data_IF_810028576148
#
_entry.id   IF_810028576148
#
_cell.length_a   1.000
_cell.length_b   1.000
_cell.length_c   1.000
_cell.angle_alpha   90.00
_cell.angle_beta   90.00
_cell.angle_gamma   90.00
#
_symmetry.space_group_name_H-M   'P 1'
#
loop_
_entity.id
_entity.type
_entity.pdbx_description
1 polymer ?
#
# COMPACT_ATOMS: atom_id res chain seq x y z
N UNK A 1 -12.86 47.88 11.61
CA UNK A 1 -13.89 46.56 11.69
C UNK A 1 -12.86 45.17 10.67
N UNK A 2 -12.05 45.17 10.80
CA UNK A 2 -11.68 43.87 10.32
C UNK A 2 -12.08 42.97 10.50
N UNK A 3 -13.20 42.42 9.94
CA UNK A 3 -13.74 40.78 9.73
C UNK A 3 -13.24 39.78 9.00
N UNK A 4 -12.26 38.71 10.16
CA UNK A 4 -11.88 37.90 9.36
C UNK A 4 -10.71 38.19 8.83
N UNK A 5 -9.62 38.10 8.68
CA UNK A 5 -8.15 36.95 8.09
C UNK A 5 -8.08 36.27 7.75
N UNK A 6 -8.43 35.00 6.54
CA UNK A 6 -9.00 34.31 6.23
C UNK A 6 -7.32 33.44 6.74
N UNK A 7 -7.70 32.68 7.44
CA UNK A 7 -6.34 31.63 8.54
C UNK A 7 -5.71 30.79 6.94
N UNK A 8 -4.80 31.33 6.29
CA UNK A 8 -3.67 30.36 5.05
C UNK A 8 -3.90 28.90 5.38
N UNK A 9 -3.89 28.17 6.72
CA UNK A 9 -3.59 26.88 7.07
C UNK A 9 -5.29 26.22 6.83
N UNK A 10 -6.23 27.00 6.98
CA UNK A 10 -7.17 26.52 6.29
C UNK A 10 -7.77 26.98 5.31
N UNK A 11 -7.18 27.74 4.64
CA UNK A 11 -7.08 27.86 3.14
C UNK A 11 -6.36 26.81 2.06
N UNK A 12 -5.25 26.59 2.92
CA UNK A 12 -4.72 25.02 1.90
C UNK A 12 -5.22 23.89 2.58
N UNK A 13 -5.56 23.41 3.60
CA UNK A 13 -6.25 22.24 3.95
C UNK A 13 -7.45 22.11 2.57
N UNK A 14 -8.45 23.41 2.61
CA UNK A 14 -9.77 23.04 1.64
C UNK A 14 -9.34 22.76 0.11
N UNK A 15 -7.66 24.01 -0.04
CA UNK A 15 -7.39 23.05 -0.93
C UNK A 15 -6.98 21.71 -1.28
N UNK A 16 -6.24 20.76 -0.47
CA UNK A 16 -5.97 19.67 -0.60
C UNK A 16 -6.77 18.87 -0.64
N UNK A 17 -8.15 19.12 0.17
CA UNK A 17 -9.31 18.46 0.16
C UNK A 17 -9.79 18.63 -1.44
N UNK A 18 -9.63 19.87 -1.95
CA UNK A 18 -10.15 19.79 -3.10
C UNK A 18 -9.62 19.40 -4.44
N UNK A 19 -8.29 18.99 -4.09
CA UNK A 19 -7.21 18.66 -5.08
C UNK A 19 -7.93 16.93 -5.02
N UNK A 20 -8.11 16.27 -3.59
CA UNK A 20 -7.99 15.08 -3.00
C UNK A 20 -9.45 14.60 -4.53
N UNK A 21 -10.54 15.34 -4.11
CA UNK A 21 -12.10 15.38 -4.88
C UNK A 21 -11.82 15.34 -5.82
N UNK A 22 -10.58 15.84 -6.80
CA UNK A 22 -10.74 15.61 -8.09
C UNK A 22 -10.15 14.15 -8.53
N UNK A 23 -9.39 13.41 -7.89
CA UNK A 23 -9.04 12.43 -8.24
C UNK A 23 -10.26 11.47 -8.50
N UNK A 24 -10.05 10.37 -9.37
CA UNK A 24 -11.71 9.83 -9.52
C UNK A 24 -11.96 8.46 -8.85
N UNK A 25 -12.83 8.25 -8.15
CA UNK A 25 -13.12 6.98 -7.08
C UNK A 25 -13.14 5.23 -8.41
N UNK A 26 -12.34 4.96 -8.17
CA UNK A 26 -12.42 3.62 -8.61
C UNK A 26 -11.64 2.43 -7.62
N UNK A 27 -12.36 0.91 -8.17
CA UNK A 27 -11.61 -0.03 -6.97
C UNK A 27 -10.40 -0.24 -7.79
N UNK A 28 -10.48 -0.08 -9.02
CA UNK A 28 -9.27 -0.63 -9.74
C UNK A 28 -8.64 0.92 -11.19
N UNK A 29 -7.72 0.77 -10.72
CA UNK A 29 -6.97 1.94 -11.77
C UNK A 29 -6.72 1.32 -13.17
N UNK A 30 -6.76 2.20 -14.16
CA UNK A 30 -6.52 1.98 -15.62
C UNK A 30 -5.42 0.92 -15.44
N UNK A 31 -5.60 -0.42 -15.91
CA UNK A 31 -4.12 -1.28 -16.46
C UNK A 31 -3.60 -2.47 -15.21
N UNK A 32 -4.89 -2.20 -13.87
CA UNK A 32 -4.57 -2.80 -12.93
C UNK A 32 -6.07 -3.96 -12.63
N UNK A 33 -5.41 -5.20 -11.55
CA UNK A 33 -6.49 -6.13 -11.66
C UNK A 33 -6.54 -5.93 -9.94
N UNK A 34 -7.92 -6.26 -9.53
CA UNK A 34 -7.77 -6.10 -7.60
C UNK A 34 -8.11 -7.27 -7.52
N UNK A 35 -7.67 -8.26 -6.34
CA UNK A 35 -8.43 -9.02 -5.51
C UNK A 35 -8.18 -9.15 -4.22
N UNK A 36 -8.85 -9.41 -3.22
CA UNK A 36 -8.82 -8.82 -1.79
C UNK A 36 -8.80 -10.26 -1.16
N UNK A 37 -7.55 -10.52 -0.25
CA UNK A 37 -7.18 -11.43 0.36
C UNK A 37 -7.48 -11.10 1.59
N UNK A 38 -7.87 -11.45 2.73
CA UNK A 38 -8.36 -11.73 3.79
C UNK A 38 -7.68 -12.14 5.08
N UNK A 39 -7.24 -11.29 5.84
CA UNK A 39 -6.67 -11.92 7.00
C UNK A 39 -6.78 -11.37 8.59
N UNK A 40 -6.82 -12.22 9.27
CA UNK A 40 -7.01 -11.40 10.89
C UNK A 40 -5.77 -10.67 11.66
N UNK A 41 -5.66 -9.87 12.08
CA UNK A 41 -4.70 -9.14 12.86
C UNK A 41 -3.21 -9.13 12.14
N UNK A 42 -3.37 -8.44 10.84
CA UNK A 42 -2.24 -8.00 10.39
C UNK A 42 -1.18 -7.49 10.72
N UNK A 43 -0.20 -7.32 11.40
CA UNK A 43 1.12 -6.50 11.47
C UNK A 43 2.00 -6.40 10.76
N UNK A 44 2.51 -6.97 9.88
CA UNK A 44 3.63 -6.32 9.18
C UNK A 44 3.49 -7.67 7.37
N UNK A 45 4.06 -6.81 6.84
CA UNK A 45 3.84 -7.19 5.22
C UNK A 45 5.01 -6.78 4.63
N UNK A 46 6.02 -8.07 3.31
CA UNK A 46 7.12 -7.29 2.93
C UNK A 46 7.03 -8.62 1.66
N UNK A 47 7.42 -7.51 0.53
CA UNK A 47 7.85 -8.40 -0.98
C UNK A 47 9.62 -9.02 -0.54
N UNK A 48 9.71 -10.20 -1.40
CA UNK A 48 10.53 -10.34 -1.66
C UNK A 48 11.35 -9.46 -2.67
N UNK A 49 12.85 -8.99 -2.78
CA UNK A 49 13.15 -8.93 -3.51
C UNK A 49 13.98 -9.97 -3.91
N UNK A 50 14.41 -11.43 -4.21
CA UNK A 50 14.85 -12.34 -4.73
C UNK A 50 13.43 -12.97 -5.95
N UNK A 51 12.60 -12.87 -5.31
CA UNK A 51 10.78 -13.19 -5.98
C UNK A 51 9.90 -12.21 -5.63
N UNK A 52 10.12 -11.42 -6.64
CA UNK A 52 9.26 -10.18 -6.45
C UNK A 52 7.42 -10.30 -6.56
N UNK A 53 6.46 -11.73 -6.71
CA UNK A 53 5.62 -11.80 -6.81
C UNK A 53 5.39 -12.85 -5.48
N UNK A 54 6.28 -12.53 -4.48
CA UNK A 54 6.15 -13.36 -3.35
C UNK A 54 5.96 -12.33 -2.33
N UNK A 55 4.68 -12.39 -1.31
CA UNK A 55 4.72 -11.58 -0.53
C UNK A 55 4.57 -11.81 1.13
N UNK A 56 5.52 -12.15 1.90
CA UNK A 56 5.51 -12.53 3.58
C UNK A 56 4.10 -11.68 3.89
N UNK A 57 3.41 -12.56 4.65
CA UNK A 57 3.06 -11.97 5.18
C UNK A 57 2.59 -11.98 7.10
N UNK A 58 2.65 -11.39 7.86
CA UNK A 58 3.27 -11.73 9.38
C UNK A 58 1.64 -10.90 10.00
N UNK A 59 1.15 -12.05 10.74
CA UNK A 59 0.12 -11.54 11.87
C UNK A 59 0.30 -12.31 13.03
N UNK A 60 -1.24 -11.47 13.79
CA UNK A 60 -1.21 -12.78 15.30
C UNK A 60 -0.99 -13.81 15.39
N UNK A 61 -1.29 -14.74 14.45
CA UNK A 61 -1.32 -16.19 14.14
C UNK A 61 0.04 -17.17 13.53
N UNK A 62 1.29 -16.16 13.54
CA UNK A 62 2.29 -16.25 12.76
C UNK A 62 1.82 -15.42 11.36
N UNK A 63 3.39 -16.22 10.13
CA UNK A 63 3.61 -15.71 9.41
C UNK A 63 2.89 -16.63 8.02
N UNK A 64 3.08 -15.97 7.08
CA UNK A 64 2.48 -16.67 5.48
C UNK A 64 3.40 -16.17 4.23
N UNK A 65 3.11 -16.96 3.34
CA UNK A 65 3.32 -16.76 2.03
C UNK A 65 2.36 -16.70 0.92
N UNK A 66 2.33 -15.39 0.22
CA UNK A 66 1.50 -15.17 -0.54
C UNK A 66 2.17 -15.09 -1.89
N UNK A 67 1.68 -16.01 -2.98
CA UNK A 67 1.92 -15.90 -4.23
C UNK A 67 0.91 -14.65 -4.57
N UNK A 68 1.21 -13.29 -4.98
CA UNK A 68 0.57 -12.39 -5.59
C UNK A 68 0.10 -12.64 -7.06
N UNK A 69 0.77 -13.73 -7.48
CA UNK A 69 -0.01 -14.14 -9.08
C UNK A 69 -1.19 -14.69 -9.55
N UNK A 70 -1.03 -15.78 -8.01
CA UNK A 70 -2.00 -16.26 -8.14
C UNK A 70 -3.57 -15.99 -7.28
N UNK A 71 -2.58 -15.22 -6.39
CA UNK A 71 -3.47 -14.59 -4.89
C UNK A 71 -3.82 -15.42 -4.39
N UNK A 72 -2.68 -16.92 -4.01
CA UNK A 72 -2.90 -17.57 -2.98
C UNK A 72 -2.06 -18.16 -1.82
N UNK A 73 -2.26 -18.55 -0.68
CA UNK A 73 -1.07 -18.78 0.28
C UNK A 73 -1.17 -19.98 -0.17
N UNK A 74 0.61 -19.80 -0.36
CA UNK A 74 1.35 -21.05 -0.71
C UNK A 74 2.05 -21.59 0.56
N UNK A 75 2.67 -21.16 1.71
CA UNK A 75 2.96 -21.59 3.32
C UNK A 75 2.58 -20.94 4.03
N UNK A 76 2.36 -21.44 5.06
CA UNK A 76 1.77 -21.09 6.52
C UNK A 76 2.46 -21.43 7.55
N UNK A 77 3.18 -20.77 8.74
CA UNK A 77 4.12 -20.85 9.88
C UNK A 77 3.19 -20.77 11.06
N UNK A 78 2.59 -21.12 11.45
CA UNK A 78 2.07 -20.81 12.89
C UNK A 78 2.05 -20.17 13.97
N UNK A 79 3.95 -20.02 14.37
CA UNK A 79 4.78 -20.21 15.09
C UNK A 79 4.68 -18.59 15.61
N UNK A 80 3.91 -18.11 16.73
CA UNK A 80 3.29 -16.97 17.43
C UNK A 80 5.05 -16.31 18.59
N UNK A 81 6.49 -17.15 18.48
CA UNK A 81 7.35 -16.65 19.25
C UNK A 81 7.94 -15.27 19.02
N UNK A 82 7.87 -14.53 17.76
CA UNK A 82 8.44 -13.67 17.14
C UNK A 82 9.49 -13.59 17.23
N UNK A 83 10.64 -14.63 17.60
CA UNK A 83 11.85 -14.29 17.43
C UNK A 83 12.69 -14.43 15.90
N UNK A 84 11.29 -14.62 14.42
CA UNK A 84 11.75 -14.16 13.24
C UNK A 84 11.58 -13.20 12.60
N UNK A 85 10.75 -11.92 13.43
CA UNK A 85 11.21 -10.36 13.43
C UNK A 85 11.83 -9.86 14.01
N UNK A 86 12.68 -8.56 13.19
CA UNK A 86 13.28 -7.41 14.07
C UNK A 86 12.46 -6.36 14.01
N UNK A 87 11.73 -5.63 14.83
CA UNK A 87 11.41 -4.48 14.30
C UNK A 87 12.10 -3.38 14.69
N UNK A 88 12.85 -3.59 15.12
CA UNK A 88 13.90 -2.12 14.95
C UNK A 88 14.17 -2.13 13.53
N UNK A 89 15.02 -3.26 13.06
CA UNK A 89 15.83 -3.27 11.58
C UNK A 89 14.56 -3.64 10.83
N UNK A 90 13.39 -3.99 11.15
CA UNK A 90 11.98 -3.50 10.25
C UNK A 90 12.12 -4.57 9.26
N UNK A 91 13.02 -6.20 9.56
CA UNK A 91 12.75 -7.54 8.95
C UNK A 91 11.93 -8.33 9.35
N UNK A 92 12.05 -9.52 8.45
CA UNK A 92 11.71 -10.59 9.35
C UNK A 92 12.14 -11.74 8.10
N UNK A 93 12.67 -12.81 8.67
CA UNK A 93 13.31 -14.24 7.99
C UNK A 93 12.08 -14.27 7.16
N UNK A 94 12.21 -14.87 5.78
CA UNK A 94 11.30 -15.55 4.97
C UNK A 94 10.81 -17.27 5.67
N UNK A 95 10.20 -17.53 5.03
CA UNK A 95 9.60 -19.07 5.33
C UNK A 95 9.96 -19.70 4.08
N UNK A 96 9.74 -20.95 3.77
CA UNK A 96 9.29 -21.79 2.60
C UNK A 96 10.49 -21.90 1.53
N UNK A 97 10.24 -21.33 0.77
CA UNK A 97 10.94 -20.82 -0.62
C UNK A 97 12.19 -19.90 -0.18
N UNK A 98 11.32 -18.77 0.47
CA UNK A 98 12.63 -17.79 1.00
C UNK A 98 12.93 -18.26 2.01
N UNK A 99 12.84 -19.07 3.16
CA UNK A 99 13.60 -19.30 4.06
C UNK A 99 15.17 -18.98 4.65
N UNK A 100 15.91 -18.33 3.15
CA UNK A 100 17.32 -18.00 3.04
C UNK A 100 17.41 -16.23 3.32
N UNK A 101 16.09 -16.01 2.96
CA UNK A 101 16.09 -14.28 2.79
C UNK A 101 15.85 -13.69 3.81
N UNK A 102 16.30 -12.51 4.10
CA UNK A 102 15.59 -11.61 5.23
C UNK A 102 14.88 -10.43 4.51
N UNK A 103 13.60 -10.32 4.85
CA UNK A 103 12.68 -9.88 3.86
C UNK A 103 12.77 -8.31 4.67
N UNK A 104 12.74 -7.22 4.37
CA UNK A 104 12.29 -5.49 4.60
C UNK A 104 10.63 -5.90 4.43
N UNK A 105 9.81 -5.32 5.75
CA UNK A 105 8.43 -5.52 6.28
C UNK A 105 8.30 -4.12 6.59
N UNK A 106 6.71 -3.99 6.13
CA UNK A 106 6.36 -2.90 6.67
C UNK A 106 5.29 -3.07 7.01
N UNK A 107 4.46 -2.31 7.88
CA UNK A 107 3.39 -2.40 8.96
C UNK A 107 2.96 -1.60 10.12
N UNK A 108 2.94 -2.49 11.42
CA UNK A 108 2.79 -1.59 12.69
C UNK A 108 3.83 -1.03 13.10
N UNK A 109 5.17 -1.97 12.55
CA UNK A 109 6.18 -1.22 13.62
C UNK A 109 7.31 -0.17 12.68
N UNK A 110 6.53 0.14 11.59
CA UNK A 110 6.65 1.28 10.56
C UNK A 110 7.15 0.97 9.25
N UNK A 111 8.39 1.31 8.82
CA UNK A 111 9.01 0.58 7.16
C UNK A 111 8.54 1.55 5.84
N UNK A 112 8.67 0.96 4.96
CA UNK A 112 8.25 1.12 3.51
C UNK A 112 8.31 -0.07 2.77
N UNK A 113 7.18 0.30 1.33
CA UNK A 113 7.62 -0.66 0.75
C UNK A 113 7.69 0.39 -0.74
N UNK A 114 8.02 0.14 -1.86
CA UNK A 114 8.32 1.07 -3.07
C UNK A 114 7.39 1.69 -3.24
N UNK A 115 6.83 3.04 -3.51
CA UNK A 115 5.75 4.42 -3.31
C UNK A 115 5.55 4.17 -5.10
N UNK A 116 6.65 3.77 -5.81
CA UNK A 116 6.24 4.36 -7.61
C UNK A 116 7.30 2.67 -8.48
N UNK A 117 7.25 2.45 -9.63
CA UNK A 117 7.48 1.63 -10.04
C UNK A 117 7.99 2.66 -11.41
N UNK A 118 8.79 1.52 -12.36
CA UNK A 118 9.76 2.08 -13.35
C UNK A 118 9.05 2.62 -14.57
N UNK A 119 7.59 2.06 -14.13
CA UNK A 119 7.45 2.84 -15.53
C UNK A 119 5.92 4.53 -15.42
N UNK A 120 6.06 4.74 -13.94
CA UNK A 120 5.70 5.76 -13.29
C UNK A 120 4.65 6.02 -12.64
N UNK A 121 4.20 5.02 -12.88
CA UNK A 121 2.95 4.69 -11.60
C UNK A 121 3.41 4.81 -10.22
N UNK A 122 2.77 5.47 -9.14
CA UNK A 122 2.83 6.27 -7.92
C UNK A 122 2.05 5.79 -6.95
N UNK A 123 1.99 6.02 -5.64
CA UNK A 123 0.99 6.14 -4.68
C UNK A 123 1.66 7.10 -3.98
N UNK A 124 0.17 7.48 -3.47
CA UNK A 124 0.61 8.92 -2.69
C UNK A 124 -0.45 8.81 -1.42
N UNK A 125 0.04 8.78 0.00
CA UNK A 125 -0.87 8.88 1.08
C UNK A 125 -1.75 10.45 1.37
N UNK A 126 -3.00 10.67 1.30
CA UNK A 126 -3.62 11.69 1.48
C UNK A 126 -4.24 11.37 3.33
N UNK A 127 -4.49 12.42 4.22
CA UNK A 127 -5.17 12.66 5.30
C UNK A 127 -5.82 13.69 5.54
N UNK A 128 -6.49 14.25 4.41
CA UNK A 128 -7.45 15.45 4.75
C UNK A 128 -8.28 15.68 5.52
N UNK A 129 -8.85 14.62 5.95
CA UNK A 129 -10.02 14.49 6.89
C UNK A 129 -9.82 13.30 8.01
N UNK A 130 -8.78 13.16 8.76
CA UNK A 130 -8.13 12.39 9.59
C UNK A 130 -9.60 12.37 10.43
N UNK A 131 -9.35 10.86 11.06
CA UNK A 131 -8.77 10.02 10.65
C UNK A 131 -8.94 8.91 9.69
N UNK A 132 -9.54 9.46 8.29
CA UNK A 132 -9.86 8.78 6.93
C UNK A 132 -8.33 9.11 6.20
N UNK A 133 -7.88 8.15 5.52
CA UNK A 133 -6.91 8.08 4.96
C UNK A 133 -7.66 7.95 3.27
N UNK A 134 -6.85 8.47 2.51
CA UNK A 134 -6.84 8.07 1.04
C UNK A 134 -5.34 7.45 0.63
N UNK A 135 -5.38 6.62 -0.21
CA UNK A 135 -4.41 6.16 -1.55
C UNK A 135 -4.62 6.51 -3.02
N UNK A 136 -3.68 7.44 -3.31
CA UNK A 136 -4.16 7.93 -4.44
C UNK A 136 -2.96 7.43 -5.96
N UNK A 137 -3.87 6.71 -6.41
CA UNK A 137 -3.00 6.27 -7.53
C UNK A 137 -2.35 7.20 -8.52
N UNK A 138 -1.59 7.36 -9.21
CA UNK A 138 -0.72 8.51 -10.01
C UNK A 138 -0.59 7.41 -10.93
N UNK A 139 -1.06 7.69 -12.02
CA UNK A 139 -0.04 6.73 -13.16
C UNK A 139 0.96 7.44 -13.91
N UNK A 140 1.60 6.76 -14.69
CA UNK A 140 2.42 7.05 -15.26
C UNK A 140 3.00 8.85 -15.60
N UNK A 141 3.67 9.13 -14.35
CA UNK A 141 4.52 10.07 -13.76
C UNK A 141 3.42 11.17 -13.40
N UNK A 142 1.82 11.04 -13.42
CA UNK A 142 0.73 12.13 -12.83
C UNK A 142 1.35 12.82 -11.61
N UNK A 143 1.28 14.22 -11.60
CA UNK A 143 1.08 14.53 -9.93
C UNK A 143 -0.40 14.99 -9.32
N UNK A 144 -0.74 14.40 -8.14
CA UNK A 144 -2.07 14.96 -7.62
C UNK A 144 -1.86 16.19 -7.23
N UNK A 145 -0.77 16.75 -7.10
CA UNK A 145 -0.39 18.15 -6.81
C UNK A 145 -0.81 18.73 -7.67
N UNK A 146 -0.61 18.49 -8.90
CA UNK A 146 -0.55 19.78 -10.28
C UNK A 146 -2.29 19.30 -10.35
N UNK A 147 -2.65 20.59 -10.54
CA UNK A 147 -4.15 20.41 -10.18
C UNK A 147 -4.81 20.22 -11.48
N UNK A 148 -4.30 20.41 -12.65
CA UNK A 148 -4.41 20.43 -13.94
C UNK A 148 -4.50 18.44 -14.25
N UNK A 149 -4.00 18.03 -13.49
CA UNK A 149 -3.86 16.45 -13.59
C UNK A 149 -4.19 15.42 -12.64
N UNK A 150 -5.04 16.14 -11.58
CA UNK A 150 -5.47 15.49 -10.25
C UNK A 150 -6.63 14.28 -10.72
N UNK A 151 -7.52 14.66 -12.05
CA UNK A 151 -8.53 14.49 -12.47
C UNK A 151 -8.20 12.94 -13.53
N UNK A 152 -6.61 12.82 -13.52
CA UNK A 152 -6.02 11.86 -14.37
C UNK A 152 -5.31 10.58 -13.07
N UNK A 153 -5.58 11.16 -11.78
CA UNK A 153 -5.19 10.42 -10.87
C UNK A 153 -6.86 9.89 -10.59
N UNK A 154 -6.23 8.24 -9.70
CA UNK A 154 -7.04 7.80 -9.31
C UNK A 154 -7.27 7.39 -7.60
N UNK A 155 -8.81 8.03 -6.98
CA UNK A 155 -8.52 7.27 -5.57
C UNK A 155 -8.83 5.96 -5.57
N UNK A 156 -8.30 4.97 -4.94
CA UNK A 156 -8.51 3.67 -5.21
C UNK A 156 -8.26 3.19 -3.58
N UNK A 157 -8.28 4.28 -2.48
CA UNK A 157 -9.11 3.54 -1.01
C UNK A 157 -9.05 4.92 -0.21
N UNK A 158 -10.50 4.58 0.61
CA UNK A 158 -10.72 5.73 1.66
C UNK A 158 -11.59 5.23 2.48
N UNK A 159 -10.39 4.70 3.35
CA UNK A 159 -11.27 4.47 4.61
C UNK A 159 -10.10 4.25 5.80
N UNK A 160 -9.69 3.92 7.08
CA UNK A 160 -9.27 3.87 8.56
C UNK A 160 -8.36 2.66 8.32
N UNK A 161 -7.60 2.69 9.49
CA UNK A 161 -6.48 1.39 9.58
C UNK A 161 -5.96 0.80 9.06
N UNK A 162 -5.06 1.89 7.72
CA UNK A 162 -4.31 1.54 6.67
C UNK A 162 -2.77 1.40 7.89
N UNK A 163 -2.16 0.05 7.19
CA UNK A 163 -1.24 -1.21 7.90
C UNK A 163 0.13 -0.58 6.89
N UNK A 164 -0.34 -0.54 5.57
CA UNK A 164 0.94 -0.53 4.13
C UNK A 164 0.33 -0.35 3.36
N UNK A 165 0.87 0.32 1.72
CA UNK A 165 0.86 0.23 1.00
C UNK A 165 1.93 0.45 -0.15
N UNK A 166 2.04 -0.14 -1.02
CA UNK A 166 3.24 0.09 -1.90
C UNK A 166 3.89 -1.52 -2.73
N UNK A 167 4.38 -1.20 -3.72
CA UNK A 167 4.61 -2.03 -5.13
C UNK A 167 5.88 -3.06 -4.97
N UNK A 168 5.74 -4.27 -5.36
CA UNK A 168 6.33 -4.91 -5.39
C UNK A 168 8.05 -4.45 -5.71
N UNK A 169 8.68 -4.73 -6.01
CA UNK A 169 10.26 -4.76 -6.27
C UNK A 169 10.60 -4.60 -7.92
N UNK A 170 9.36 -5.48 -8.80
CA UNK A 170 9.46 -5.13 -10.19
C UNK A 170 8.81 -4.37 -10.47
N UNK A 171 7.69 -4.28 -9.59
CA UNK A 171 6.32 -3.12 -10.14
C UNK A 171 5.32 -3.19 -10.72
N UNK A 172 5.05 -5.08 -10.79
CA UNK A 172 3.66 -5.57 -11.40
C UNK A 172 2.97 -5.86 -10.42
N UNK A 173 3.37 -5.84 -9.05
CA UNK A 173 2.21 -5.88 -8.45
C UNK A 173 2.07 -4.41 -7.30
N UNK A 174 1.10 -3.64 -6.66
CA UNK A 174 1.06 -3.37 -5.59
C UNK A 174 0.09 -3.84 -4.48
N UNK A 175 0.12 -3.63 -3.40
CA UNK A 175 -0.70 -3.68 -2.37
C UNK A 175 -1.02 -2.28 -1.26
N UNK A 176 -2.60 -2.42 -0.87
CA UNK A 176 -3.24 -1.80 -0.10
C UNK A 176 -3.62 -2.57 1.18
N UNK A 177 -2.89 -2.47 2.70
CA UNK A 177 -3.26 -3.61 3.44
C UNK A 177 -3.59 -2.95 4.51
N UNK A 178 -5.11 -3.39 5.33
CA UNK A 178 -5.76 -3.02 6.56
C UNK A 178 -5.11 -3.91 7.28
N UNK A 179 -5.98 -3.51 9.19
CA UNK A 179 -5.70 -4.91 9.81
C UNK A 179 -6.53 -6.40 9.42
N UNK A 180 -7.48 -6.21 8.26
CA UNK A 180 -8.38 -7.62 8.15
C UNK A 180 -8.78 -8.07 6.61
N UNK A 181 -7.25 -7.12 6.01
CA UNK A 181 -7.38 -7.79 4.64
C UNK A 181 -5.99 -7.04 3.75
N UNK A 182 -5.93 -7.30 2.50
CA UNK A 182 -4.59 -7.60 1.72
C UNK A 182 -5.89 -7.02 0.18
N UNK A 183 -5.63 -5.93 -0.02
CA UNK A 183 -6.16 -5.77 -1.89
C UNK A 183 -4.86 -5.59 -2.84
N UNK A 184 -4.66 -6.26 -2.96
CA UNK A 184 -3.54 -6.99 -4.04
C UNK A 184 -3.96 -6.16 -5.84
N UNK A 185 -3.09 -5.41 -6.61
CA UNK A 185 -3.50 -5.29 -7.24
C UNK A 185 -1.97 -5.72 -8.49
N UNK A 186 -2.69 -5.95 -9.19
CA UNK A 186 -1.58 -6.72 -10.66
C UNK A 186 -1.83 -6.24 -11.57
N UNK A 187 -0.95 -6.28 -12.42
CA UNK A 187 -0.74 -5.45 -13.57
C UNK A 187 -1.53 -6.21 -14.39
N UNK A 188 -2.27 -5.73 -15.46
CA UNK A 188 -2.56 -6.89 -16.62
C UNK A 188 -1.93 -6.65 -17.83
N UNK A 189 -1.65 -7.83 -18.06
CA UNK A 189 -0.63 -7.86 -19.36
C UNK A 189 -1.95 -7.13 -20.76
N UNK A 190 -1.04 -6.16 -21.24
CA UNK A 190 -1.38 -5.25 -22.14
C UNK A 190 -1.54 -6.33 -23.34
N UNK A 191 -3.03 -6.56 -24.11
CA UNK A 191 -3.21 -7.28 -25.06
C UNK A 191 -2.15 -7.05 -26.39
#
# INVERSE_FOLDING_TARGET
MSLFKKNPEDENKKRLQNIVKQAKEVEEPIGWKKTIFSIGGLSEIGFSKHKPNLLLVISSQGRGLIDCQSCELIERNYDTNWDWINSYDLTSQGIGILSNEEILVSGLHGGGLPLMNKEGDGLIYMATEWPIIDIIFQPHFKNLYKESEAKECFRIFHDYELRTYGFSYDGKTFIIATSSEINIYRKQKTP
#
